data_IF_854596252888
#
_entry.id   IF_854596252888
#
_cell.length_a   1.000
_cell.length_b   1.000
_cell.length_c   1.000
_cell.angle_alpha   90.00
_cell.angle_beta   90.00
_cell.angle_gamma   90.00
#
_symmetry.space_group_name_H-M   'P 1'
#
loop_
_entity.id
_entity.type
_entity.pdbx_description
1 polymer ?
#
# COMPACT_ATOMS: atom_id res chain seq x y z
N UNK A 1 31.49 -8.27 -7.87
CA UNK A 1 30.54 -8.52 -6.05
C UNK A 1 32.06 -8.01 -5.39
N UNK A 2 32.40 -7.34 -4.62
CA UNK A 2 33.21 -6.72 -3.59
C UNK A 2 33.29 -8.28 -2.68
N UNK A 3 34.64 -8.43 -2.18
CA UNK A 3 34.91 -9.59 -1.22
C UNK A 3 34.11 -9.67 0.13
N UNK A 4 33.96 -8.63 0.78
CA UNK A 4 33.07 -7.99 2.04
C UNK A 4 31.50 -9.08 2.15
N UNK A 5 30.44 -8.44 0.33
CA UNK A 5 29.42 -9.04 0.83
C UNK A 5 29.38 -10.09 0.22
N UNK A 6 30.34 -11.09 -0.15
CA UNK A 6 30.22 -12.90 -0.55
C UNK A 6 29.90 -13.58 1.08
N UNK A 7 30.52 -13.07 2.55
CA UNK A 7 30.32 -13.14 3.85
C UNK A 7 28.14 -12.89 3.59
N UNK A 8 28.31 -11.85 3.51
CA UNK A 8 26.76 -11.30 4.03
C UNK A 8 25.51 -12.51 2.64
N UNK A 9 26.16 -12.64 1.69
CA UNK A 9 25.16 -13.76 0.39
C UNK A 9 25.30 -14.86 1.11
N UNK A 10 26.72 -15.34 1.56
CA UNK A 10 26.44 -16.79 2.04
C UNK A 10 25.77 -16.80 3.44
N UNK A 11 25.41 -16.39 4.20
CA UNK A 11 24.64 -15.87 5.06
C UNK A 11 23.44 -15.89 4.90
N UNK A 12 22.57 -15.15 3.50
CA UNK A 12 21.45 -14.99 3.16
C UNK A 12 21.24 -16.56 2.68
N UNK A 13 22.10 -16.98 1.89
CA UNK A 13 21.83 -18.47 1.39
C UNK A 13 22.02 -19.85 1.91
N UNK A 14 22.27 -19.38 3.48
CA UNK A 14 21.95 -19.87 4.41
C UNK A 14 20.56 -20.33 5.21
N UNK A 15 19.91 -19.30 4.78
CA UNK A 15 18.43 -18.77 5.57
C UNK A 15 17.57 -20.13 4.67
N UNK A 16 17.31 -20.90 5.43
CA UNK A 16 15.81 -21.97 4.77
C UNK A 16 14.83 -21.46 4.10
N UNK A 17 13.92 -21.49 2.98
CA UNK A 17 13.20 -20.74 2.60
C UNK A 17 11.60 -20.76 3.37
N UNK A 18 11.99 -21.82 4.16
CA UNK A 18 11.09 -22.34 5.52
C UNK A 18 11.38 -21.11 6.75
N UNK A 19 12.58 -20.85 6.88
CA UNK A 19 12.16 -19.73 8.02
C UNK A 19 11.76 -18.91 7.54
N UNK A 20 12.51 -17.89 6.28
CA UNK A 20 11.94 -16.62 5.74
C UNK A 20 10.56 -16.74 5.74
N UNK A 21 9.72 -17.65 5.01
CA UNK A 21 8.62 -17.95 4.98
C UNK A 21 7.51 -17.81 6.39
N UNK A 22 7.98 -18.96 7.54
CA UNK A 22 7.45 -18.80 8.79
C UNK A 22 7.81 -16.55 9.09
N UNK A 23 9.06 -16.59 9.49
CA UNK A 23 8.77 -15.42 9.93
C UNK A 23 8.30 -13.98 9.22
N UNK A 24 7.98 -14.29 7.49
CA UNK A 24 6.93 -13.21 7.43
C UNK A 24 5.60 -13.53 7.31
N UNK A 25 4.86 -14.93 7.60
CA UNK A 25 3.70 -15.53 8.04
C UNK A 25 3.65 -14.63 9.56
N UNK A 26 4.95 -14.77 10.35
CA UNK A 26 4.74 -14.56 11.91
C UNK A 26 4.45 -12.86 11.93
N UNK A 27 5.30 -12.08 10.52
CA UNK A 27 5.42 -10.96 10.70
C UNK A 27 3.79 -10.02 10.51
N UNK A 28 2.67 -10.66 9.10
CA UNK A 28 1.68 -10.96 9.07
C UNK A 28 0.91 -10.86 10.31
N UNK A 29 1.30 -11.86 10.80
CA UNK A 29 0.31 -12.55 12.54
C UNK A 29 0.39 -11.49 13.25
N UNK A 30 1.75 -10.84 13.66
CA UNK A 30 1.58 -9.86 14.22
C UNK A 30 1.01 -8.96 14.04
N UNK A 31 1.32 -7.83 12.42
CA UNK A 31 0.17 -7.09 12.13
C UNK A 31 -1.45 -7.04 12.31
N UNK A 32 -1.43 -8.45 12.15
CA UNK A 32 -3.32 -8.86 12.80
C UNK A 32 -3.69 -8.78 13.75
N UNK A 33 -2.38 -9.46 14.70
CA UNK A 33 -3.13 -9.28 16.22
C UNK A 33 -3.42 -7.45 16.45
N UNK A 34 -2.23 -7.13 16.28
CA UNK A 34 -2.16 -5.60 16.40
C UNK A 34 -3.48 -4.12 15.61
N UNK A 35 -3.48 -4.34 14.85
CA UNK A 35 -4.63 -3.72 14.08
C UNK A 35 -5.56 -4.11 14.18
N UNK A 36 -6.39 -5.45 14.94
CA UNK A 36 -7.92 -5.81 15.58
C UNK A 36 -8.53 -4.85 16.83
N UNK A 37 -7.95 -3.77 17.32
CA UNK A 37 -8.26 -3.71 18.44
C UNK A 37 -9.54 -2.09 18.20
N UNK A 38 -8.91 -1.21 17.01
CA UNK A 38 -9.19 -0.16 16.76
C UNK A 38 -9.43 0.32 15.35
N UNK A 39 -10.87 0.86 14.82
CA UNK A 39 -10.97 1.08 13.35
C UNK A 39 -9.79 2.01 12.82
N UNK A 40 -9.54 3.22 13.78
CA UNK A 40 -8.32 4.12 13.58
C UNK A 40 -7.30 3.38 13.32
N UNK A 41 -6.98 2.50 14.14
CA UNK A 41 -5.75 1.84 13.91
C UNK A 41 -5.47 1.11 12.62
N UNK A 42 -6.74 0.55 12.58
CA UNK A 42 -6.89 -0.39 11.13
C UNK A 42 -6.77 0.12 9.37
N UNK A 43 -6.79 1.78 10.09
CA UNK A 43 -7.07 2.49 8.64
C UNK A 43 -5.23 2.97 8.42
N UNK A 44 -4.88 3.07 9.76
CA UNK A 44 -3.10 3.29 9.43
C UNK A 44 -2.20 2.31 8.93
N UNK A 45 -2.72 1.00 9.73
CA UNK A 45 -2.31 -0.29 9.46
C UNK A 45 -2.44 -0.44 7.85
N UNK A 46 -3.92 -0.39 6.92
CA UNK A 46 -3.88 -1.03 6.29
C UNK A 46 -2.76 0.09 4.78
N UNK A 47 -2.82 1.57 5.50
CA UNK A 47 -2.14 2.35 4.20
C UNK A 47 -0.45 2.00 4.49
N UNK A 48 -0.24 1.25 5.88
CA UNK A 48 1.41 1.24 5.70
C UNK A 48 1.75 -0.05 4.87
N UNK A 49 0.80 -0.66 4.71
CA UNK A 49 1.06 -2.16 4.20
C UNK A 49 0.88 -2.19 3.13
N UNK A 50 -0.39 -0.87 2.34
CA UNK A 50 0.09 -0.83 1.35
C UNK A 50 1.60 0.36 0.41
N UNK A 51 1.90 0.81 1.18
CA UNK A 51 3.39 1.95 1.09
C UNK A 51 4.32 0.44 1.13
N UNK A 52 4.12 -0.14 1.64
CA UNK A 52 5.53 -1.57 1.66
C UNK A 52 5.27 -2.11 0.23
N UNK A 53 3.89 -2.88 -0.16
CA UNK A 53 3.54 -3.64 -1.09
C UNK A 53 3.47 -2.33 -1.88
N UNK A 54 3.33 -1.33 -2.44
CA UNK A 54 3.70 -0.38 -3.93
C UNK A 54 4.66 -0.37 -3.82
N UNK A 55 5.93 -0.70 -3.05
CA UNK A 55 7.44 -0.10 -3.06
C UNK A 55 7.77 -1.96 -3.53
N UNK A 56 7.34 -2.89 -2.97
CA UNK A 56 7.68 -4.35 -3.71
C UNK A 56 7.27 -4.15 -4.84
N UNK A 57 6.22 -3.65 -5.47
CA UNK A 57 5.80 -4.54 -6.70
C UNK A 57 5.92 -3.43 -7.51
N UNK A 58 6.87 -2.37 -7.31
CA UNK A 58 7.59 -1.11 -7.58
C UNK A 58 8.59 -1.75 -8.04
N UNK A 59 9.17 -2.46 -7.65
CA UNK A 59 10.91 -3.10 -7.32
C UNK A 59 10.51 -4.26 -8.34
N UNK A 60 9.51 -5.11 -8.11
CA UNK A 60 9.62 -6.12 -9.11
C UNK A 60 9.16 -5.79 -10.30
N UNK A 61 8.31 -4.68 -10.32
CA UNK A 61 8.33 -4.34 -12.05
C UNK A 61 9.70 -4.31 -12.64
N UNK A 62 10.55 -3.39 -11.82
CA UNK A 62 11.59 -2.89 -12.55
C UNK A 62 12.88 -4.06 -12.53
N UNK A 63 12.85 -5.10 -11.90
CA UNK A 63 13.31 -6.33 -11.49
C UNK A 63 13.52 -7.07 -12.83
N UNK A 64 11.81 -6.87 -12.49
CA UNK A 64 11.29 -8.30 -14.09
C UNK A 64 11.90 -7.29 -15.38
N UNK A 65 11.77 -6.32 -15.33
CA UNK A 65 12.11 -5.40 -16.99
C UNK A 65 13.44 -5.92 -17.13
N UNK A 66 14.42 -5.34 -16.05
CA UNK A 66 15.68 -6.05 -16.29
C UNK A 66 15.98 -7.15 -16.47
N UNK A 67 14.97 -8.23 -16.12
CA UNK A 67 15.50 -9.62 -16.16
C UNK A 67 14.83 -10.28 -17.87
N UNK A 68 14.39 -9.32 -18.43
CA UNK A 68 13.69 -9.35 -20.05
C UNK A 68 14.53 -8.48 -20.85
N UNK A 69 15.07 -7.57 -20.15
CA UNK A 69 15.43 -6.11 -21.40
C UNK A 69 17.31 -6.30 -20.96
N UNK A 70 17.83 -6.62 -19.85
CA UNK A 70 18.82 -6.55 -19.53
C UNK A 70 19.51 -5.17 -18.73
N UNK A 71 20.28 -4.63 -18.98
CA UNK A 71 21.07 -3.52 -18.37
C UNK A 71 20.02 -1.78 -19.32
N UNK A 72 18.78 -1.46 -18.29
CA UNK A 72 18.48 -0.69 -19.38
C UNK A 72 18.46 0.81 -18.23
N UNK A 73 19.14 1.33 -17.93
CA UNK A 73 19.39 2.36 -16.96
C UNK A 73 18.64 3.79 -17.28
N UNK A 74 18.05 3.90 -18.84
CA UNK A 74 17.16 5.24 -19.42
C UNK A 74 15.76 4.46 -19.20
N UNK A 75 15.60 3.54 -19.56
CA UNK A 75 14.21 2.73 -19.42
C UNK A 75 13.61 2.66 -17.57
N UNK A 76 14.64 2.43 -16.90
CA UNK A 76 14.17 2.65 -16.16
C UNK A 76 13.55 3.86 -14.71
N UNK A 77 13.95 5.09 -15.75
CA UNK A 77 13.57 6.28 -15.60
C UNK A 77 12.40 6.79 -16.76
N UNK A 78 12.07 5.86 -17.16
CA UNK A 78 10.68 6.46 -17.73
C UNK A 78 9.15 5.43 -17.21
N UNK A 79 10.08 3.86 -16.55
CA UNK A 79 9.04 3.33 -15.70
C UNK A 79 8.62 3.98 -14.73
N UNK A 80 9.84 4.50 -13.65
CA UNK A 80 9.42 5.30 -12.56
C UNK A 80 8.58 6.71 -13.01
N UNK A 81 8.69 6.80 -14.02
CA UNK A 81 7.88 8.62 -14.48
C UNK A 81 6.51 7.39 -14.54
N UNK A 82 6.04 6.91 -14.81
CA UNK A 82 4.82 5.81 -15.35
C UNK A 82 4.09 5.45 -14.13
N UNK A 83 4.80 5.02 -13.08
CA UNK A 83 4.44 4.78 -11.47
C UNK A 83 4.04 6.09 -11.24
N UNK A 84 5.09 7.29 -11.05
CA UNK A 84 4.96 8.49 -10.61
C UNK A 84 3.44 9.08 -11.29
N UNK A 85 3.32 9.38 -12.61
CA UNK A 85 2.22 9.73 -13.51
C UNK A 85 0.87 8.79 -12.94
N UNK A 86 1.16 7.23 -12.20
CA UNK A 86 0.10 6.52 -11.94
C UNK A 86 -0.78 7.49 -10.60
N UNK A 87 0.30 7.42 -10.06
CA UNK A 87 0.27 8.25 -8.14
C UNK A 87 -0.63 9.22 -8.17
N UNK A 88 -0.22 10.50 -9.44
CA UNK A 88 -0.67 11.58 -9.35
C UNK A 88 -2.60 11.32 -10.03
N UNK A 89 -2.11 10.87 -10.99
CA UNK A 89 -3.68 10.67 -11.95
C UNK A 89 -4.82 9.85 -10.96
N UNK A 90 -4.34 8.69 -10.16
CA UNK A 90 -4.85 7.96 -8.94
C UNK A 90 -5.26 8.88 -8.22
N UNK A 91 -4.50 9.75 -7.53
CA UNK A 91 -4.52 10.89 -6.30
C UNK A 91 -5.95 11.70 -6.57
N UNK A 92 -5.70 12.28 -8.00
CA UNK A 92 -6.23 13.46 -8.80
C UNK A 92 -8.03 12.89 -8.78
N UNK A 93 -7.85 11.45 -9.32
CA UNK A 93 -9.12 10.96 -9.47
C UNK A 93 -10.12 11.05 -8.07
N UNK A 94 -9.65 10.60 -7.09
CA UNK A 94 -10.38 10.20 -6.45
C UNK A 94 -10.68 11.73 -5.36
N UNK A 95 -9.67 12.52 -5.20
CA UNK A 95 -9.44 14.14 -4.63
C UNK A 95 -11.37 14.61 -5.66
N UNK A 96 -10.82 14.55 -6.87
CA UNK A 96 -11.71 15.38 -7.59
C UNK A 96 -13.48 14.46 -6.92
N UNK A 97 -13.29 13.28 -6.75
CA UNK A 97 -14.44 12.34 -6.41
C UNK A 97 -14.97 12.38 -5.17
N UNK A 98 -13.87 12.79 -4.15
CA UNK A 98 -13.92 12.44 -3.38
C UNK A 98 -15.34 12.94 -1.99
N UNK A 99 -16.14 13.91 -2.41
CA UNK A 99 -16.99 14.59 -2.10
C UNK A 99 -18.19 13.39 -2.32
N UNK A 100 -18.39 12.79 -2.97
CA UNK A 100 -19.37 12.12 -4.35
C UNK A 100 -19.54 10.84 -3.24
N UNK A 101 -18.17 10.34 -2.84
CA UNK A 101 -18.07 8.65 -1.99
C UNK A 101 -18.65 9.09 -0.44
N UNK A 102 -19.45 8.57 -0.45
CA UNK A 102 -20.52 8.28 0.72
C UNK A 102 -19.79 7.01 1.74
N UNK A 103 -19.47 5.88 1.10
CA UNK A 103 -19.14 4.90 1.80
C UNK A 103 -17.67 4.70 1.61
N UNK A 104 -16.77 5.68 2.40
CA UNK A 104 -15.08 5.57 2.34
C UNK A 104 -14.81 4.18 2.57
N UNK A 105 -14.96 3.39 3.70
CA UNK A 105 -14.44 2.03 4.18
C UNK A 105 -14.89 0.79 2.76
N UNK A 106 -15.98 0.73 2.65
CA UNK A 106 -16.30 -0.54 1.36
C UNK A 106 -15.68 0.16 0.14
N UNK A 107 -15.73 1.29 -0.42
CA UNK A 107 -14.75 1.86 -1.27
C UNK A 107 -13.08 1.42 -1.39
N UNK A 108 -12.69 1.51 -0.02
CA UNK A 108 -11.27 1.15 0.63
C UNK A 108 -10.92 0.12 0.20
N UNK A 109 -11.96 -1.10 0.79
CA UNK A 109 -12.34 -2.35 0.74
C UNK A 109 -11.75 -2.82 -0.18
N UNK A 110 -12.57 -2.26 -1.26
CA UNK A 110 -12.75 -2.97 -2.89
C UNK A 110 -11.21 -2.55 -3.45
N UNK A 111 -10.45 -0.98 -3.36
CA UNK A 111 -9.01 -1.05 -4.26
C UNK A 111 -7.82 -1.87 -3.10
N UNK A 112 -8.34 -2.11 -1.94
CA UNK A 112 -7.39 -3.42 -1.12
C UNK A 112 -7.69 -5.11 -1.91
N UNK A 113 -9.15 -5.00 -2.26
CA UNK A 113 -9.24 -6.33 -3.32
C UNK A 113 -8.67 -6.50 -4.44
N UNK A 114 -8.93 -5.15 -5.03
CA UNK A 114 -8.27 -4.96 -6.44
C UNK A 114 -6.55 -5.12 -6.67
N UNK A 115 -5.97 -4.72 -5.39
CA UNK A 115 -4.49 -4.67 -5.21
C UNK A 115 -4.39 -6.01 -5.03
N UNK A 116 -4.83 -6.94 -4.07
CA UNK A 116 -4.44 -8.44 -4.35
C UNK A 116 -4.99 -9.29 -5.12
N UNK A 117 -6.21 -8.61 -6.19
CA UNK A 117 -6.56 -9.39 -8.00
C UNK A 117 -5.03 -8.92 -8.42
N UNK A 118 -4.48 -7.69 -8.58
CA UNK A 118 -3.59 -7.56 -9.58
C UNK A 118 -2.55 -8.06 -8.80
N UNK A 119 -2.06 -8.12 -7.61
CA UNK A 119 -0.53 -9.02 -7.20
C UNK A 119 -0.72 -9.99 -7.35
N UNK A 120 -2.13 -11.13 -7.58
CA UNK A 120 -2.22 -12.74 -8.22
C UNK A 120 -1.88 -12.32 -9.80
N UNK A 121 -2.49 -11.44 -10.49
CA UNK A 121 -2.11 -11.43 -11.73
C UNK A 121 -0.92 -11.34 -12.31
N UNK A 122 -0.04 -10.31 -11.34
CA UNK A 122 1.48 -10.27 -11.54
C UNK A 122 1.83 -11.78 -11.09
N UNK A 123 2.17 -12.39 -10.46
CA UNK A 123 2.21 -13.66 -10.35
C UNK A 123 2.38 -14.55 -11.22
N UNK A 124 0.84 -14.59 -12.12
CA UNK A 124 0.29 -15.43 -13.04
C UNK A 124 1.74 -14.80 -14.39
N UNK A 125 1.87 -13.50 -14.60
CA UNK A 125 2.32 -12.98 -15.23
C UNK A 125 3.69 -13.59 -15.55
N UNK A 126 4.42 -13.14 -14.05
CA UNK A 126 6.03 -13.61 -14.27
C UNK A 126 5.99 -15.35 -14.32
N UNK A 127 5.12 -16.11 -13.98
CA UNK A 127 4.89 -17.51 -13.85
C UNK A 127 4.71 -18.08 -15.78
N UNK A 128 4.33 -16.99 -16.25
CA UNK A 128 4.05 -17.33 -17.91
C UNK A 128 4.69 -16.72 -18.79
N UNK A 129 6.13 -16.52 -17.80
CA UNK A 129 7.52 -15.55 -18.52
C UNK A 129 7.93 -16.19 -19.90
N UNK A 130 7.67 -17.29 -20.05
CA UNK A 130 8.57 -18.44 -21.57
C UNK A 130 7.53 -17.80 -22.40
N UNK A 131 6.08 -17.92 -22.11
CA UNK A 131 5.14 -17.53 -23.50
C UNK A 131 5.42 -15.85 -24.00
N UNK A 132 5.84 -15.37 -22.43
CA UNK A 132 5.86 -13.42 -23.16
C UNK A 132 7.02 -13.04 -23.69
N UNK A 133 7.88 -14.05 -23.47
CA UNK A 133 9.48 -13.73 -24.32
C UNK A 133 9.25 -14.30 -25.74
N UNK A 134 8.52 -14.88 -26.08
CA UNK A 134 8.28 -14.98 -27.43
C UNK A 134 7.51 -13.89 -28.07
N UNK A 135 6.85 -13.17 -27.20
CA UNK A 135 5.95 -11.57 -28.04
C UNK A 135 6.74 -10.57 -28.49
N UNK A 136 6.32 -9.89 -29.16
CA UNK A 136 7.05 -8.69 -29.96
C UNK A 136 7.69 -7.67 -28.75
N UNK A 137 9.00 -7.28 -28.72
CA UNK A 137 9.50 -6.66 -27.85
C UNK A 137 8.71 -5.03 -27.51
N UNK A 138 8.63 -4.15 -28.44
CA UNK A 138 7.58 -3.32 -28.17
C UNK A 138 6.53 -3.48 -27.29
N UNK A 139 5.75 -4.68 -27.45
CA UNK A 139 4.30 -4.83 -26.75
C UNK A 139 4.75 -5.03 -25.35
N UNK A 140 5.66 -6.29 -25.04
CA UNK A 140 6.15 -6.24 -23.47
C UNK A 140 6.72 -5.00 -23.28
N UNK A 141 7.28 -4.10 -23.73
CA UNK A 141 7.52 -2.84 -23.11
C UNK A 141 6.69 -1.82 -22.32
N UNK A 142 5.47 -1.69 -23.53
CA UNK A 142 4.01 -1.23 -23.43
C UNK A 142 3.35 -2.19 -22.12
N UNK A 143 3.63 -2.88 -21.76
CA UNK A 143 2.86 -3.65 -20.95
C UNK A 143 3.94 -3.34 -19.24
N UNK A 144 5.08 -3.52 -19.26
CA UNK A 144 5.41 -2.94 -18.31
C UNK A 144 4.97 -1.57 -18.03
N UNK A 145 5.23 -0.70 -18.49
CA UNK A 145 5.04 0.94 -18.55
C UNK A 145 3.37 0.72 -18.27
N UNK A 146 2.68 0.14 -18.86
CA UNK A 146 0.80 0.31 -18.17
C UNK A 146 0.84 -1.03 -16.80
N UNK A 147 1.63 -1.70 -16.48
CA UNK A 147 1.53 -2.21 -15.11
C UNK A 147 2.32 -1.40 -14.03
N UNK A 148 3.11 -0.97 -14.11
CA UNK A 148 4.11 0.24 -13.24
C UNK A 148 2.95 1.48 -13.20
N UNK A 149 2.76 1.81 -14.25
CA UNK A 149 1.27 3.04 -13.98
C UNK A 149 0.02 2.68 -13.61
N UNK A 150 -0.42 1.48 -13.44
CA UNK A 150 -1.71 0.94 -12.98
C UNK A 150 -1.34 0.89 -11.45
N UNK A 151 0.00 -0.08 -10.95
CA UNK A 151 0.04 0.20 -9.53
C UNK A 151 0.98 1.16 -8.92
N UNK A 152 1.23 2.66 -9.41
CA UNK A 152 1.06 3.90 -9.13
C UNK A 152 -0.57 4.45 -9.19
N UNK A 153 -1.55 4.08 -9.84
CA UNK A 153 -3.11 4.72 -9.87
C UNK A 153 -3.65 3.94 -8.84
N UNK A 154 -3.78 2.49 -8.08
CA UNK A 154 -3.89 2.09 -7.19
C UNK A 154 -3.30 2.78 -5.49
N UNK A 155 -2.12 2.79 -5.68
CA UNK A 155 -1.12 3.37 -4.50
C UNK A 155 -1.76 4.70 -4.02
N UNK A 156 -2.05 5.53 -5.17
CA UNK A 156 -2.65 7.37 -5.35
C UNK A 156 -3.66 7.41 -4.72
N UNK A 157 -4.79 6.33 -5.30
CA UNK A 157 -5.93 6.16 -4.97
C UNK A 157 -6.60 6.23 -2.85
N UNK A 158 -5.64 5.32 -2.61
CA UNK A 158 -5.76 4.94 -1.49
C UNK A 158 -5.41 6.06 -0.07
N UNK A 159 -4.29 7.03 -0.48
CA UNK A 159 -3.69 8.05 0.65
C UNK A 159 -4.99 8.93 0.72
N UNK A 160 -5.66 9.19 -0.19
CA UNK A 160 -6.60 10.90 -0.26
C UNK A 160 -8.15 10.06 0.65
N UNK A 161 -8.16 8.82 0.46
CA UNK A 161 -9.33 8.09 0.86
C UNK A 161 -9.18 7.99 2.37
N UNK A 162 -8.02 7.17 2.50
CA UNK A 162 -7.88 6.82 3.97
C UNK A 162 -7.52 8.25 4.93
N UNK A 163 -7.63 9.31 3.98
CA UNK A 163 -7.31 10.44 5.12
C UNK A 163 -8.61 10.93 5.35
N UNK A 164 -9.83 10.93 4.05
CA UNK A 164 -11.21 11.08 4.39
C UNK A 164 -11.69 10.29 5.64
N UNK A 165 -11.30 9.09 5.83
CA UNK A 165 -12.08 7.76 6.63
C UNK A 165 -11.33 8.10 8.13
N UNK A 166 -10.75 8.67 8.27
CA UNK A 166 -9.70 9.08 9.54
C UNK A 166 -10.21 9.74 9.75
N UNK A 167 -9.99 11.21 9.59
CA UNK A 167 -10.79 12.19 9.94
C UNK A 167 -12.26 12.33 10.21
N UNK A 168 -13.62 11.74 9.41
CA UNK A 168 -14.65 10.94 10.16
C UNK A 168 -14.74 10.26 11.45
N UNK A 169 -13.64 9.52 11.49
CA UNK A 169 -13.25 8.38 12.18
C UNK A 169 -12.86 9.36 13.80
N UNK A 170 -12.29 10.46 13.64
CA UNK A 170 -11.48 11.53 14.40
C UNK A 170 -12.71 11.99 14.97
N UNK A 171 -13.93 12.41 14.36
CA UNK A 171 -14.99 13.57 14.51
C UNK A 171 -15.90 12.15 15.66
N UNK A 172 -16.13 11.19 14.98
CA UNK A 172 -17.15 10.24 15.56
C UNK A 172 -16.81 9.93 16.86
N UNK A 173 -15.45 9.51 17.21
CA UNK A 173 -15.43 9.34 18.76
C UNK A 173 -15.17 10.71 19.89
N UNK A 174 -15.87 11.74 19.08
CA UNK A 174 -15.76 13.18 19.94
C UNK A 174 -17.41 13.52 19.91
N UNK A 175 -18.49 12.79 19.58
CA UNK A 175 -19.81 13.58 19.47
C UNK A 175 -19.90 13.16 21.26
N UNK A 176 -19.69 14.68 21.65
CA UNK A 176 -20.09 15.10 22.94
C UNK A 176 -21.31 14.47 23.26
N UNK A 177 -21.93 13.89 24.02
CA UNK A 177 -23.48 13.91 24.11
C UNK A 177 -24.19 15.00 24.49
N UNK A 178 -25.70 15.05 23.41
CA UNK A 178 -26.06 16.36 24.08
C UNK A 178 -26.25 16.54 25.04
N UNK A 179 -25.21 17.83 25.87
CA UNK A 179 -25.78 18.00 26.96
C UNK A 179 -26.72 19.43 26.64
N UNK A 180 -27.97 19.11 27.02
CA UNK A 180 -28.99 20.72 26.62
C UNK A 180 -28.50 20.88 28.09
N UNK A 181 -28.63 22.14 28.06
CA UNK A 181 -28.35 23.08 26.89
C UNK A 181 -27.39 22.94 26.25
N UNK A 182 -26.84 23.07 25.37
CA UNK A 182 -24.99 23.29 24.82
C UNK A 182 -24.74 24.01 25.21
N UNK A 183 -23.26 23.95 25.39
CA UNK A 183 -22.23 24.83 25.78
C UNK A 183 -21.95 25.93 26.14
N UNK A 184 -23.08 27.05 26.29
CA UNK A 184 -22.55 28.36 26.00
C UNK A 184 -21.53 28.77 26.59
N UNK A 185 -20.82 29.21 26.29
CA UNK A 185 -19.14 29.60 25.88
C UNK A 185 -17.93 28.49 25.76
N UNK A 186 -17.92 28.70 25.05
CA UNK A 186 -16.14 28.28 23.88
C UNK A 186 -16.52 29.03 22.51
N UNK A 187 -14.80 30.01 22.77
CA UNK A 187 -14.37 30.71 21.52
C UNK A 187 -14.92 30.08 20.41
N UNK A 188 -15.23 30.39 19.21
CA UNK A 188 -15.38 29.23 17.93
C UNK A 188 -13.88 29.02 17.35
N UNK A 189 -13.00 30.15 17.57
CA UNK A 189 -11.83 30.32 17.49
C UNK A 189 -11.01 28.62 17.48
N UNK A 190 -11.34 28.19 19.29
CA UNK A 190 -10.41 27.47 19.63
C UNK A 190 -11.02 26.20 19.30
N UNK A 191 -12.40 26.16 18.89
CA UNK A 191 -13.24 24.62 18.82
C UNK A 191 -12.39 24.70 17.10
N UNK A 192 -12.28 25.62 16.68
CA UNK A 192 -11.86 25.52 15.13
C UNK A 192 -10.25 25.11 14.94
N UNK A 193 -9.96 25.89 15.68
CA UNK A 193 -8.11 25.47 16.13
C UNK A 193 -8.02 23.99 16.50
N UNK A 194 -8.76 23.66 17.60
CA UNK A 194 -8.95 21.77 17.57
C UNK A 194 -9.38 21.09 16.64
N UNK A 195 -9.85 21.17 15.68
CA UNK A 195 -10.48 20.63 14.87
C UNK A 195 -9.23 20.46 13.25
N UNK A 196 -8.70 21.45 13.03
CA UNK A 196 -7.42 21.55 12.49
C UNK A 196 -6.26 20.88 12.94
N UNK A 197 -5.95 21.11 13.88
CA UNK A 197 -4.84 20.40 14.62
C UNK A 197 -5.00 18.57 14.69
N UNK A 198 -6.39 18.00 14.72
CA UNK A 198 -6.67 16.75 14.57
C UNK A 198 -6.53 16.68 13.30
N UNK A 199 -7.23 17.38 12.17
CA UNK A 199 -7.35 16.40 10.90
C UNK A 199 -5.82 16.83 10.12
N UNK A 200 -4.69 17.53 11.01
CA UNK A 200 -3.51 17.47 10.15
C UNK A 200 -2.35 16.51 11.01
N UNK A 201 -2.73 15.84 12.98
CA UNK A 201 -2.41 15.20 13.25
C UNK A 201 -2.89 13.21 12.54
N UNK A 202 -3.70 13.56 11.73
CA UNK A 202 -4.23 12.28 11.57
C UNK A 202 -3.50 12.10 9.79
N UNK A 203 -3.85 13.25 9.14
CA UNK A 203 -2.75 12.89 7.45
C UNK A 203 -1.06 13.22 7.84
N UNK A 204 -0.76 13.37 9.07
CA UNK A 204 0.68 13.20 9.13
C UNK A 204 1.13 11.66 9.19
N UNK A 205 0.38 11.23 10.81
CA UNK A 205 0.51 9.66 10.62
C UNK A 205 0.18 8.99 9.48
N UNK A 206 -1.18 8.85 9.01
CA UNK A 206 -1.05 7.93 8.12
C UNK A 206 -0.05 8.05 6.74
N UNK A 207 0.46 9.58 6.66
CA UNK A 207 1.61 9.67 5.85
C UNK A 207 2.89 8.73 5.72
N UNK A 208 3.46 9.15 7.57
CA UNK A 208 4.28 8.71 8.18
C UNK A 208 3.95 6.86 8.18
N UNK A 209 3.20 6.58 8.36
CA UNK A 209 2.66 5.30 8.07
C UNK A 209 3.23 4.62 6.29
N UNK A 210 2.78 5.04 5.73
CA UNK A 210 2.97 5.12 4.25
C UNK A 210 4.09 4.93 4.13
N UNK A 211 5.08 6.07 4.44
CA UNK A 211 6.62 6.45 4.04
C UNK A 211 7.41 4.98 4.60
N UNK A 212 6.89 4.62 6.38
CA UNK A 212 7.80 3.46 6.77
C UNK A 212 7.32 2.49 5.83
N UNK A 213 6.17 1.88 5.39
CA UNK A 213 5.81 1.33 4.94
C UNK A 213 6.63 0.63 4.08
N UNK A 214 6.53 1.54 3.10
CA UNK A 214 7.32 2.08 1.44
C UNK A 214 8.94 1.63 1.62
N UNK A 215 9.60 2.26 3.00
CA UNK A 215 11.05 2.33 3.23
C UNK A 215 11.56 0.32 3.36
N UNK A 216 10.13 0.28 4.50
CA UNK A 216 10.84 -1.44 4.98
C UNK A 216 10.29 -2.21 3.53
N UNK A 217 9.59 -1.58 2.89
CA UNK A 217 9.38 -2.37 1.45
C UNK A 217 10.18 -2.21 0.77
N UNK A 218 11.29 -1.31 0.31
CA UNK A 218 12.21 -0.94 -0.70
C UNK A 218 13.36 -1.89 -0.35
N UNK A 219 13.96 -1.27 1.37
CA UNK A 219 14.58 -2.53 1.94
C UNK A 219 14.81 -3.61 2.06
N UNK A 220 13.45 -4.45 2.29
CA UNK A 220 13.28 -5.75 2.34
C UNK A 220 12.80 -6.32 0.93
N UNK A 221 12.19 -5.66 0.37
CA UNK A 221 12.13 -6.14 -1.40
C UNK A 221 13.14 -6.74 -1.76
N UNK A 222 13.72 -5.15 -2.26
CA UNK A 222 15.57 -5.00 -2.97
C UNK A 222 16.26 -6.01 -2.31
N UNK A 223 16.27 -6.19 -0.95
CA UNK A 223 17.71 -7.24 -0.64
C UNK A 223 17.56 -8.79 -0.06
N UNK A 224 16.19 -8.94 0.29
CA UNK A 224 15.78 -10.37 0.93
C UNK A 224 14.72 -10.87 0.08
N UNK A 225 13.62 -9.94 -0.12
CA UNK A 225 12.53 -10.66 -0.74
C UNK A 225 13.24 -11.36 -2.06
N UNK A 226 12.98 -10.35 -2.92
CA UNK A 226 13.54 -10.82 -4.66
C UNK A 226 14.71 -11.79 -5.39
N UNK A 227 15.62 -11.35 -4.10
CA UNK A 227 16.84 -12.41 -4.19
C UNK A 227 16.80 -13.62 -3.86
N UNK A 228 15.75 -13.86 -2.98
CA UNK A 228 15.64 -15.33 -2.35
C UNK A 228 14.46 -15.84 -2.79
N UNK A 229 12.96 -15.17 -2.33
CA UNK A 229 11.67 -15.66 -3.54
C UNK A 229 11.92 -15.90 -4.81
N UNK A 230 12.48 -14.82 -5.70
CA UNK A 230 12.03 -14.66 -7.13
C UNK A 230 10.85 -13.45 -6.89
N UNK A 231 10.74 -13.50 -7.90
CA UNK A 231 9.41 -12.69 -8.67
C UNK A 231 8.06 -13.27 -8.61
N UNK A 232 7.75 -14.44 -9.10
CA UNK A 232 6.99 -14.63 -9.30
C UNK A 232 5.92 -14.74 -7.30
N UNK A 233 6.93 -15.59 -6.46
CA UNK A 233 6.65 -16.10 -5.11
C UNK A 233 6.55 -14.62 -4.06
N UNK A 234 7.26 -13.38 -4.46
CA UNK A 234 7.09 -12.39 -3.67
C UNK A 234 5.93 -11.80 -4.36
N UNK A 235 5.68 -11.47 -5.53
CA UNK A 235 3.63 -11.31 -5.73
C UNK A 235 2.55 -11.97 -4.87
N UNK A 236 3.27 -13.32 -5.21
CA UNK A 236 1.82 -14.24 -4.23
C UNK A 236 1.90 -13.57 -2.53
N UNK A 237 3.66 -13.47 -2.21
CA UNK A 237 3.36 -12.64 -0.97
C UNK A 237 2.98 -11.20 -0.07
N UNK A 238 2.86 -10.27 -1.46
CA UNK A 238 2.08 -9.37 -1.24
C UNK A 238 0.70 -9.63 -1.38
N UNK A 239 0.41 -10.34 -2.27
CA UNK A 239 -1.27 -10.69 -2.37
C UNK A 239 -1.86 -10.97 -1.33
N UNK A 240 -0.81 -12.17 -0.09
CA UNK A 240 -1.10 -12.66 1.43
C UNK A 240 -0.96 -11.63 2.10
N UNK A 241 -0.51 -10.55 2.36
CA UNK A 241 0.21 -9.33 3.19
C UNK A 241 -1.30 -8.37 2.61
N UNK A 242 -1.73 -8.36 1.63
CA UNK A 242 -2.81 -7.43 0.97
C UNK A 242 -4.26 -8.25 1.45
N UNK A 243 -4.06 -9.51 1.25
CA UNK A 243 -5.54 -10.28 2.00
C UNK A 243 -5.69 -9.96 3.32
N UNK A 244 -4.43 -9.88 4.23
CA UNK A 244 -4.53 -10.02 5.53
C UNK A 244 -5.15 -8.37 5.73
N UNK A 245 -4.82 -7.27 5.24
CA UNK A 245 -5.14 -5.65 5.12
C UNK A 245 -6.54 -6.12 5.06
N UNK A 246 -7.32 -6.52 3.69
CA UNK A 246 -8.09 -6.45 3.56
C UNK A 246 -9.16 -6.70 4.37
N UNK A 247 -8.94 -8.22 5.13
CA UNK A 247 -9.31 -9.13 6.38
C UNK A 247 -9.51 -8.21 7.84
N UNK A 248 -8.48 -7.31 7.94
CA UNK A 248 -8.54 -6.14 8.63
C UNK A 248 -9.51 -5.40 8.66
N UNK A 249 -9.56 -4.84 7.61
CA UNK A 249 -10.33 -3.72 7.49
C UNK A 249 -12.07 -3.86 7.26
N UNK A 250 -12.67 -5.13 6.55
CA UNK A 250 -13.32 -5.56 6.55
C UNK A 250 -13.97 -5.85 8.25
N UNK A 251 -13.44 -6.42 9.53
CA UNK A 251 -13.41 -6.33 10.61
C UNK A 251 -13.77 -5.04 11.38
N UNK A 252 -13.31 -3.88 10.69
CA UNK A 252 -13.22 -3.00 10.79
C UNK A 252 -14.62 -2.33 11.09
N UNK A 253 -15.61 -1.96 12.31
CA UNK A 253 -17.12 -1.57 12.07
C UNK A 253 -17.27 -0.36 11.64
N UNK A 254 -17.75 -0.16 10.19
CA UNK A 254 -18.38 0.50 9.46
C UNK A 254 -18.99 1.62 10.33
N UNK A 255 -18.26 2.81 10.69
CA UNK A 255 -18.98 3.95 11.06
C UNK A 255 -19.96 4.59 10.71
N UNK A 256 -20.77 4.57 11.52
CA UNK A 256 -22.76 4.64 10.80
C UNK A 256 -22.01 6.55 10.44
N UNK A 257 -22.94 6.35 9.37
CA UNK A 257 -22.76 7.54 8.66
C UNK A 257 -23.99 8.18 8.57
N UNK A 258 -23.55 9.27 9.51
CA UNK A 258 -24.47 10.19 10.41
C UNK A 258 -24.99 11.59 9.19
N UNK A 259 -26.02 10.97 8.40
CA UNK A 259 -26.32 12.40 7.81
C UNK A 259 -26.64 13.47 8.54
N UNK A 260 -26.12 15.00 8.13
CA UNK A 260 -26.84 16.36 8.51
C UNK A 260 -27.73 16.44 7.76
#
# INVERSE_FOLDING_TARGET
FAPSSKVLFNCLRSIDLKILSLFIIGLIIIIFLVGRKRTRTSIVWAIGTTGFAGMVLELLLLFGFQVFYGYVFYEAGLLITSLMAGIAAGSFTVTCRLNRIQQGIRTLLKIEAVMVIFSLLLAWLFLAYQIIYHLNTVLVHSLFLVLLFLTGFFIGVEFPLANKIYSQSAHAGKSVPPTFPPPQGGDPNVRLGGRMKEGEEGTGLLYGADLFGAWVGGLLGGFFLLPVLGLSNTCLLVAILKAGSLLLLSKAKALPYRNG
#
